data_IF_997443157526
#
_entry.id   IF_997443157526
#
_cell.length_a   1.000
_cell.length_b   1.000
_cell.length_c   1.000
_cell.angle_alpha   90.00
_cell.angle_beta   90.00
_cell.angle_gamma   90.00
#
_symmetry.space_group_name_H-M   'P 1'
#
loop_
_entity.id
_entity.type
_entity.pdbx_description
1 polymer ?
2 water ?
#
# COMPACT_ATOMS: atom_id res chain seq x y z
N UNK A 4 11.16 16.38 -25.31
CA UNK A 4 12.17 15.80 -26.17
C UNK A 4 13.42 15.38 -25.41
N UNK A 5 13.40 15.42 -24.08
CA UNK A 5 14.62 14.99 -23.37
C UNK A 5 14.33 13.88 -22.39
N UNK A 6 15.32 13.03 -22.12
CA UNK A 6 15.19 11.92 -21.19
C UNK A 6 15.09 12.40 -19.75
N UNK A 7 14.54 11.58 -18.86
CA UNK A 7 14.44 11.90 -17.45
C UNK A 7 15.87 12.03 -16.90
N UNK A 8 16.05 12.96 -16.01
CA UNK A 8 17.35 13.17 -15.36
C UNK A 8 17.01 13.30 -13.87
N UNK A 9 17.40 12.30 -13.08
CA UNK A 9 17.07 12.32 -11.66
C UNK A 9 17.67 13.55 -10.97
N UNK A 10 16.98 14.01 -9.94
CA UNK A 10 17.44 15.15 -9.17
C UNK A 10 18.78 14.84 -8.51
N UNK A 11 19.54 15.88 -8.14
CA UNK A 11 20.79 15.58 -7.44
C UNK A 11 20.50 15.76 -5.94
N UNK A 12 20.94 14.81 -5.12
CA UNK A 12 20.68 14.93 -3.68
C UNK A 12 21.70 15.88 -3.07
N UNK A 13 21.27 17.08 -2.74
CA UNK A 13 22.12 18.10 -2.17
C UNK A 13 22.58 17.70 -0.77
N UNK A 14 21.64 17.31 0.09
CA UNK A 14 21.96 16.96 1.46
C UNK A 14 20.86 16.18 2.16
N UNK A 15 21.28 15.18 2.92
CA UNK A 15 20.41 14.33 3.72
C UNK A 15 20.67 14.62 5.19
N UNK A 16 19.63 14.68 6.03
CA UNK A 16 19.83 14.97 7.44
C UNK A 16 18.74 14.38 8.32
N UNK A 17 19.13 13.66 9.36
CA UNK A 17 18.14 13.08 10.29
C UNK A 17 17.46 14.25 10.99
N UNK A 18 16.16 14.36 10.92
CA UNK A 18 15.43 15.48 11.52
C UNK A 18 14.62 15.06 12.72
N UNK A 19 14.36 13.77 12.84
CA UNK A 19 13.55 13.24 13.93
C UNK A 19 13.73 11.73 14.04
N UNK A 20 13.83 11.27 15.29
CA UNK A 20 14.02 9.84 15.52
C UNK A 20 13.23 9.40 16.74
N UNK A 21 12.36 8.42 16.55
CA UNK A 21 11.56 7.87 17.64
C UNK A 21 12.19 6.49 17.94
N UNK A 22 11.42 5.52 18.34
CA UNK A 22 11.99 4.20 18.66
C UNK A 22 11.77 3.19 17.55
N UNK A 23 11.20 3.66 16.45
CA UNK A 23 10.93 2.79 15.31
C UNK A 23 10.89 3.63 14.03
N UNK A 24 10.87 4.95 14.24
CA UNK A 24 10.80 5.87 13.13
C UNK A 24 11.92 6.89 13.06
N UNK A 25 12.61 6.94 11.92
CA UNK A 25 13.66 7.94 11.74
C UNK A 25 13.40 8.72 10.45
N UNK A 26 12.93 9.95 10.63
CA UNK A 26 12.62 10.79 9.47
C UNK A 26 13.84 11.60 9.04
N UNK A 27 13.97 11.72 7.70
CA UNK A 27 15.08 12.46 7.12
C UNK A 27 14.59 13.65 6.30
N UNK A 28 15.44 14.66 6.22
CA UNK A 28 15.14 15.85 5.41
C UNK A 28 16.07 15.75 4.19
N UNK A 29 15.50 15.80 2.99
CA UNK A 29 16.33 15.68 1.80
C UNK A 29 16.27 16.94 0.94
N UNK A 30 17.46 17.48 0.72
CA UNK A 30 17.65 18.67 -0.12
C UNK A 30 17.81 18.18 -1.57
N UNK A 31 16.95 18.62 -2.46
CA UNK A 31 17.01 18.21 -3.84
C UNK A 31 17.11 19.34 -4.87
N UNK A 32 17.92 19.07 -5.89
CA UNK A 32 18.04 20.01 -6.98
C UNK A 32 17.56 19.27 -8.24
N UNK A 33 16.41 19.67 -8.77
CA UNK A 33 15.92 18.97 -9.97
C UNK A 33 16.67 19.38 -11.23
N UNK A 34 16.49 18.64 -12.31
CA UNK A 34 17.11 18.93 -13.60
C UNK A 34 16.96 20.35 -14.09
N UNK A 35 15.79 20.94 -13.78
CA UNK A 35 15.52 22.31 -14.14
C UNK A 35 16.11 23.23 -13.09
N UNK A 36 17.03 22.90 -12.23
CA UNK A 36 17.58 23.83 -11.26
C UNK A 36 16.64 24.17 -10.14
N UNK A 37 15.45 23.59 -10.10
CA UNK A 37 14.53 23.88 -9.00
C UNK A 37 15.03 23.14 -7.75
N UNK A 38 15.11 23.85 -6.64
CA UNK A 38 15.57 23.29 -5.39
C UNK A 38 14.39 23.13 -4.43
N UNK A 39 14.36 21.99 -3.73
CA UNK A 39 13.30 21.71 -2.78
C UNK A 39 13.80 20.82 -1.65
N UNK A 40 13.14 20.92 -0.51
CA UNK A 40 13.44 20.12 0.66
C UNK A 40 12.29 19.12 0.90
N UNK A 41 12.54 17.84 0.80
CA UNK A 41 11.47 16.86 1.05
C UNK A 41 11.77 16.08 2.31
N UNK A 42 10.76 15.51 2.94
CA UNK A 42 10.96 14.70 4.14
C UNK A 42 10.61 13.26 3.81
N UNK A 43 11.31 12.29 4.35
CA UNK A 43 11.04 10.88 4.09
C UNK A 43 11.45 10.02 5.29
N UNK A 45 13.82 7.23 6.84
CA UNK A 45 15.18 6.78 6.53
C UNK A 45 15.07 5.48 5.74
N UNK A 46 15.73 5.45 4.59
CA UNK A 46 15.71 4.29 3.72
C UNK A 46 16.32 3.06 4.37
N UNK A 47 15.71 1.91 4.14
CA UNK A 47 16.18 0.65 4.63
C UNK A 47 16.13 -0.36 3.45
N UNK A 48 16.96 -1.38 3.58
CA UNK A 48 17.00 -2.46 2.59
C UNK A 48 16.29 -3.65 3.24
N UNK A 49 15.76 -3.42 4.44
CA UNK A 49 15.02 -4.41 5.22
C UNK A 49 13.69 -4.69 4.50
N UNK A 50 13.52 -5.90 4.00
CA UNK A 50 12.32 -6.22 3.27
C UNK A 50 11.30 -6.99 4.09
N UNK A 51 10.05 -6.91 3.61
CA UNK A 51 8.93 -7.56 4.27
C UNK A 51 8.49 -8.77 3.46
N UNK A 52 7.69 -9.60 4.09
CA UNK A 52 7.15 -10.79 3.44
C UNK A 52 5.70 -10.90 3.89
N UNK A 54 2.47 -13.75 3.55
CA UNK A 54 2.11 -15.12 3.22
C UNK A 54 0.60 -15.31 3.09
N UNK A 55 0.23 -15.95 1.99
CA UNK A 55 -1.11 -16.34 1.62
C UNK A 55 -1.19 -17.88 1.57
N UNK A 56 -1.49 -18.47 2.72
CA UNK A 56 -1.61 -19.91 2.85
C UNK A 56 -2.92 -20.42 2.27
N UNK A 57 -2.92 -21.50 1.54
CA UNK A 57 -4.13 -22.08 0.96
C UNK A 57 -4.26 -23.52 1.44
N UNK A 58 -5.36 -23.93 2.08
CA UNK A 58 -5.43 -25.31 2.55
C UNK A 58 -6.47 -26.15 1.84
N UNK A 59 -7.74 -26.15 2.21
CA UNK A 59 -8.66 -27.04 1.44
C UNK A 59 -9.54 -26.16 0.57
N UNK A 60 -8.90 -25.52 -0.40
CA UNK A 60 -9.58 -24.56 -1.25
C UNK A 60 -10.08 -23.40 -0.39
N UNK A 61 -9.32 -23.09 0.66
CA UNK A 61 -9.59 -22.02 1.56
C UNK A 61 -8.32 -21.16 1.76
N UNK A 62 -8.54 -19.89 1.98
CA UNK A 62 -7.47 -18.93 2.25
C UNK A 62 -7.31 -18.88 3.78
N UNK A 63 -6.14 -18.91 4.37
CA UNK A 63 -6.05 -18.78 5.82
C UNK A 63 -5.75 -17.28 6.08
N UNK A 64 -6.75 -16.54 6.53
CA UNK A 64 -6.58 -15.12 6.83
C UNK A 64 -6.40 -14.99 8.34
N UNK A 65 -5.91 -13.86 8.80
CA UNK A 65 -5.78 -13.64 10.24
C UNK A 65 -6.38 -12.28 10.61
N UNK A 66 -6.78 -12.15 11.87
CA UNK A 66 -7.32 -10.95 12.46
C UNK A 66 -6.27 -10.35 13.39
N UNK A 67 -5.87 -9.13 13.12
CA UNK A 67 -4.82 -8.49 13.91
C UNK A 67 -5.07 -7.04 14.23
N UNK A 68 -4.80 -6.68 15.49
CA UNK A 68 -4.96 -5.31 15.94
C UNK A 68 -3.99 -4.32 15.29
N UNK A 69 -4.46 -3.20 14.84
CA UNK A 69 -3.71 -2.14 14.21
C UNK A 69 -3.88 -0.88 15.05
N UNK A 70 -2.80 -0.39 15.65
CA UNK A 70 -2.90 0.78 16.51
C UNK A 70 -3.15 2.06 15.73
N UNK A 71 -2.69 2.10 14.47
CA UNK A 71 -2.91 3.27 13.63
C UNK A 71 -4.40 3.58 13.51
N UNK A 72 -5.26 2.59 13.34
CA UNK A 72 -6.69 2.78 13.21
C UNK A 72 -7.47 2.33 14.45
N UNK A 73 -6.79 1.79 15.46
CA UNK A 73 -7.43 1.30 16.66
C UNK A 73 -8.51 0.29 16.36
N UNK A 74 -8.17 -0.68 15.51
CA UNK A 74 -9.17 -1.71 15.17
C UNK A 74 -8.47 -2.97 14.67
N UNK A 75 -9.28 -4.01 14.50
CA UNK A 75 -8.81 -5.28 14.04
C UNK A 75 -8.90 -5.39 12.54
N UNK A 76 -7.75 -5.53 11.88
CA UNK A 76 -7.85 -5.68 10.41
C UNK A 76 -7.99 -7.17 10.10
N UNK A 77 -8.61 -7.52 8.99
CA UNK A 77 -8.78 -8.92 8.57
C UNK A 77 -7.86 -9.04 7.37
N UNK A 78 -6.91 -9.97 7.31
CA UNK A 78 -6.02 -10.02 6.16
C UNK A 78 -4.96 -11.08 6.22
N UNK A 79 -3.92 -10.90 5.39
CA UNK A 79 -2.84 -11.87 5.31
C UNK A 79 -1.70 -11.55 6.26
N UNK A 80 -1.12 -12.60 6.80
CA UNK A 80 0.02 -12.55 7.69
C UNK A 80 1.19 -11.80 7.05
N UNK A 81 1.72 -10.85 7.79
CA UNK A 81 2.83 -10.02 7.30
C UNK A 81 3.98 -10.02 8.28
N UNK A 82 5.21 -10.04 7.80
CA UNK A 82 6.38 -10.02 8.65
C UNK A 82 7.64 -9.54 7.93
N UNK A 83 8.69 -9.34 8.69
CA UNK A 83 9.96 -8.90 8.17
C UNK A 83 10.83 -10.09 7.78
N UNK A 84 11.72 -9.86 6.82
CA UNK A 84 12.66 -10.89 6.38
C UNK A 84 13.93 -10.62 7.18
N UNK A 85 14.35 -11.51 8.06
CA UNK A 85 15.59 -11.18 8.82
C UNK A 85 16.82 -11.22 7.92
N UNK A 86 17.78 -10.36 8.24
CA UNK A 86 19.04 -10.33 7.51
C UNK A 86 19.54 -11.75 7.32
N UNK A 87 19.86 -12.14 6.10
CA UNK A 87 20.34 -13.47 5.79
C UNK A 87 19.30 -14.42 5.28
N UNK A 88 18.01 -14.23 5.60
CA UNK A 88 16.99 -15.17 5.18
C UNK A 88 16.53 -14.91 3.75
N UNK A 89 16.14 -15.99 3.07
CA UNK A 89 15.60 -15.82 1.71
C UNK A 89 14.09 -15.58 1.88
N UNK A 90 13.35 -15.30 0.81
CA UNK A 90 11.92 -15.08 0.96
C UNK A 90 11.26 -16.36 1.47
N UNK A 91 11.74 -17.50 0.97
CA UNK A 91 11.20 -18.79 1.38
C UNK A 91 11.39 -19.00 2.87
N UNK A 92 12.60 -18.76 3.38
CA UNK A 92 12.91 -18.96 4.77
C UNK A 92 12.05 -18.10 5.69
N UNK A 93 11.94 -16.83 5.35
CA UNK A 93 11.20 -15.87 6.12
C UNK A 93 9.71 -16.21 6.10
N UNK A 94 9.22 -16.62 4.94
CA UNK A 94 7.80 -16.92 4.84
C UNK A 94 7.46 -18.10 5.73
N UNK A 95 8.29 -19.14 5.64
CA UNK A 95 8.04 -20.36 6.41
C UNK A 95 8.14 -20.13 7.90
N UNK A 96 9.07 -19.28 8.32
CA UNK A 96 9.25 -18.99 9.73
C UNK A 96 8.08 -18.22 10.32
N UNK A 97 7.69 -17.13 9.67
CA UNK A 97 6.64 -16.22 10.05
C UNK A 97 5.29 -16.95 10.08
N UNK A 98 5.08 -17.86 9.14
CA UNK A 98 3.85 -18.63 9.12
C UNK A 98 3.86 -19.50 10.40
N UNK A 99 5.01 -20.07 10.76
CA UNK A 99 5.11 -20.93 11.93
C UNK A 99 4.86 -20.19 13.23
N UNK A 100 5.39 -18.96 13.32
CA UNK A 100 5.25 -18.16 14.51
C UNK A 100 3.83 -17.61 14.63
N UNK A 101 3.22 -17.17 13.53
CA UNK A 101 1.91 -16.55 13.63
C UNK A 101 0.71 -17.45 13.51
N UNK A 102 0.80 -18.53 12.76
CA UNK A 102 -0.32 -19.43 12.49
C UNK A 102 -0.09 -20.86 12.91
N UNK A 103 1.14 -21.24 13.25
CA UNK A 103 1.45 -22.56 13.68
C UNK A 103 1.62 -23.59 12.60
N UNK A 104 1.88 -23.20 11.37
CA UNK A 104 2.11 -24.13 10.30
C UNK A 104 3.38 -23.72 9.53
N UNK A 105 4.05 -24.73 9.02
CA UNK A 105 5.23 -24.43 8.14
C UNK A 105 4.67 -24.90 6.79
N UNK A 106 5.35 -24.73 5.68
CA UNK A 106 4.76 -25.22 4.43
C UNK A 106 5.81 -25.89 3.55
N UNK A 107 5.45 -26.98 2.89
CA UNK A 107 6.37 -27.65 1.97
C UNK A 107 6.40 -26.99 0.61
N UNK A 108 5.37 -26.20 0.28
CA UNK A 108 5.32 -25.58 -1.04
C UNK A 108 5.10 -24.08 -0.99
N UNK A 109 6.20 -23.31 -1.08
CA UNK A 109 6.16 -21.87 -1.04
C UNK A 109 6.50 -21.26 -2.38
N UNK A 110 5.64 -20.36 -2.88
CA UNK A 110 5.90 -19.75 -4.16
C UNK A 110 5.87 -18.23 -4.09
N UNK A 111 7.00 -17.69 -4.51
CA UNK A 111 7.30 -16.26 -4.54
C UNK A 111 6.65 -15.69 -5.80
N UNK A 112 5.55 -15.00 -5.55
CA UNK A 112 4.67 -14.42 -6.55
C UNK A 112 4.98 -13.06 -7.10
N UNK A 113 5.45 -12.12 -6.30
CA UNK A 113 5.69 -10.76 -6.79
C UNK A 113 6.27 -9.92 -5.65
N UNK A 114 6.99 -8.87 -5.98
CA UNK A 114 7.58 -7.97 -4.99
C UNK A 114 7.00 -6.59 -5.25
N UNK A 115 6.59 -5.85 -4.23
CA UNK A 115 5.98 -4.54 -4.44
C UNK A 115 6.57 -3.49 -3.51
N UNK A 116 6.46 -2.23 -3.89
CA UNK A 116 6.87 -1.11 -3.06
C UNK A 116 5.60 -0.53 -2.43
N UNK A 118 4.21 3.18 -1.36
CA UNK A 118 4.37 4.64 -1.27
C UNK A 118 5.84 4.99 -1.20
N UNK A 119 6.52 4.87 -2.35
CA UNK A 119 7.93 5.13 -2.46
C UNK A 119 8.32 6.58 -2.27
N UNK A 120 7.40 7.51 -2.21
CA UNK A 120 7.69 8.92 -1.98
C UNK A 120 8.35 9.09 -0.60
N UNK A 121 7.76 8.45 0.40
CA UNK A 121 8.23 8.50 1.76
C UNK A 121 8.89 7.22 2.25
N UNK A 122 8.44 6.05 1.78
CA UNK A 122 9.02 4.81 2.30
C UNK A 122 9.80 4.08 1.22
N UNK A 123 10.71 3.20 1.62
CA UNK A 123 11.50 2.49 0.61
C UNK A 123 11.26 0.99 0.69
N UNK A 124 10.85 0.52 1.87
CA UNK A 124 10.62 -0.89 2.08
C UNK A 124 9.80 -1.55 0.97
N UNK A 125 10.15 -2.80 0.69
CA UNK A 125 9.40 -3.55 -0.30
C UNK A 125 8.83 -4.81 0.39
N UNK A 127 7.39 -8.77 -0.14
CA UNK A 127 7.41 -9.95 -1.00
C UNK A 127 6.15 -10.80 -0.79
N UNK A 128 5.36 -11.03 -1.83
CA UNK A 128 4.15 -11.85 -1.66
C UNK A 128 4.43 -13.32 -1.93
N UNK A 129 4.20 -14.15 -0.94
CA UNK A 129 4.46 -15.57 -1.05
C UNK A 129 3.26 -16.47 -0.80
N UNK A 130 2.92 -17.34 -1.76
CA UNK A 130 1.82 -18.29 -1.56
C UNK A 130 2.36 -19.59 -0.91
N UNK A 131 1.73 -20.00 0.19
CA UNK A 131 2.11 -21.17 0.94
C UNK A 131 1.14 -22.34 0.84
N UNK A 132 1.58 -23.50 0.38
CA UNK A 132 0.72 -24.67 0.27
C UNK A 132 1.36 -25.91 0.88
N UNK A 133 0.56 -26.94 1.10
CA UNK A 133 1.09 -28.21 1.68
C UNK A 133 1.65 -27.91 3.06
N UNK A 134 0.75 -27.53 3.95
CA UNK A 134 1.10 -27.15 5.32
C UNK A 134 1.25 -28.33 6.25
N UNK A 135 2.04 -28.15 7.30
CA UNK A 135 2.29 -29.17 8.31
C UNK A 135 2.41 -28.43 9.64
N UNK A 136 1.76 -28.94 10.67
CA UNK A 136 1.79 -28.33 11.99
C UNK A 136 3.23 -28.21 12.51
N UNK A 137 3.57 -27.04 13.02
CA UNK A 137 4.86 -26.72 13.59
C UNK A 137 4.78 -25.28 14.11
N UNK A 138 4.99 -25.10 15.40
CA UNK A 138 4.84 -23.78 15.97
C UNK A 138 6.11 -23.16 16.48
N UNK A 139 6.30 -21.88 16.23
CA UNK A 139 7.48 -21.14 16.66
C UNK A 139 7.00 -19.95 17.51
N UNK A 140 7.86 -19.39 18.32
CA UNK A 140 7.52 -18.26 19.17
C UNK A 140 7.70 -16.92 18.49
N UNK A 141 6.61 -16.16 18.38
CA UNK A 141 6.72 -14.83 17.72
C UNK A 141 6.68 -13.74 18.79
N UNK A 142 6.48 -12.51 18.37
CA UNK A 142 6.43 -11.39 19.31
C UNK A 142 5.04 -10.82 19.47
N UNK A 143 4.00 -11.51 19.01
CA UNK A 143 2.64 -11.01 19.14
C UNK A 143 2.19 -10.98 20.60
N UNK A 144 1.50 -9.94 21.00
CA UNK A 144 1.01 -9.81 22.37
C UNK A 144 -0.22 -10.63 22.64
N UNK A 145 -0.94 -10.99 21.58
CA UNK A 145 -2.19 -11.77 21.74
C UNK A 145 -2.24 -12.68 20.52
N UNK A 146 -2.84 -13.83 20.69
CA UNK A 146 -2.95 -14.81 19.58
C UNK A 146 -3.75 -14.25 18.43
N UNK A 147 -3.47 -14.67 17.21
CA UNK A 147 -4.20 -14.18 16.05
C UNK A 147 -5.25 -15.13 15.55
N UNK A 148 -6.52 -14.78 15.74
CA UNK A 148 -7.62 -15.62 15.29
C UNK A 148 -7.48 -15.88 13.80
N UNK A 149 -7.71 -17.11 13.37
CA UNK A 149 -7.63 -17.49 11.98
C UNK A 149 -9.00 -17.58 11.33
N UNK A 150 -9.03 -17.21 10.05
CA UNK A 150 -10.25 -17.28 9.27
C UNK A 150 -9.97 -18.01 7.95
N UNK A 151 -10.71 -19.09 7.76
CA UNK A 151 -10.68 -19.89 6.55
C UNK A 151 -11.63 -19.27 5.53
N UNK A 152 -11.11 -18.73 4.43
CA UNK A 152 -12.01 -18.08 3.46
C UNK A 152 -11.99 -18.83 2.15
N UNK A 153 -13.16 -19.30 1.71
CA UNK A 153 -13.27 -20.08 0.49
C UNK A 153 -12.78 -19.36 -0.74
N UNK A 154 -11.94 -20.08 -1.50
CA UNK A 154 -11.36 -19.59 -2.74
C UNK A 154 -12.48 -19.37 -3.76
N UNK A 155 -13.56 -20.17 -3.66
CA UNK A 155 -14.68 -20.00 -4.57
C UNK A 155 -15.31 -18.61 -4.41
N UNK A 156 -15.11 -17.93 -3.27
CA UNK A 156 -15.63 -16.64 -2.96
C UNK A 156 -14.58 -15.66 -2.49
N UNK A 159 -15.26 -11.89 -2.31
CA UNK A 159 -16.22 -11.39 -1.36
C UNK A 159 -15.48 -10.59 -0.29
N UNK A 160 -14.19 -10.85 -0.10
CA UNK A 160 -13.35 -10.16 0.86
C UNK A 160 -13.31 -8.67 0.60
N UNK A 161 -13.56 -8.20 -0.62
CA UNK A 161 -13.58 -6.79 -0.99
C UNK A 161 -14.78 -6.08 -0.39
N UNK A 162 -15.76 -6.87 0.09
CA UNK A 162 -16.92 -6.32 0.74
C UNK A 162 -16.68 -6.03 2.22
N UNK A 163 -15.58 -6.45 2.77
CA UNK A 163 -15.19 -6.23 4.15
C UNK A 163 -14.21 -5.09 4.34
N UNK A 164 -14.67 -3.99 4.93
CA UNK A 164 -13.81 -2.83 5.17
C UNK A 164 -12.60 -3.21 5.97
N UNK A 165 -12.65 -4.20 6.87
CA UNK A 165 -11.49 -4.62 7.64
C UNK A 165 -10.36 -5.22 6.79
N UNK A 166 -10.65 -5.64 5.58
CA UNK A 166 -9.68 -6.22 4.68
C UNK A 166 -9.21 -5.26 3.59
N UNK A 167 -10.02 -4.25 3.27
CA UNK A 167 -9.69 -3.34 2.18
C UNK A 167 -8.51 -2.45 2.38
N UNK A 168 -7.32 -2.99 2.25
CA UNK A 168 -6.06 -2.21 2.41
C UNK A 168 -5.24 -2.54 1.18
N UNK A 169 -4.52 -1.61 0.60
CA UNK A 169 -3.73 -1.86 -0.61
C UNK A 169 -2.88 -3.12 -0.64
N UNK A 170 -2.16 -3.46 0.44
CA UNK A 170 -1.36 -4.69 0.37
C UNK A 170 -2.21 -5.93 0.27
N UNK A 171 -3.27 -6.01 1.09
CA UNK A 171 -4.17 -7.14 1.05
C UNK A 171 -4.83 -7.31 -0.33
N UNK A 172 -5.33 -6.22 -0.91
CA UNK A 172 -6.03 -6.22 -2.18
C UNK A 172 -5.17 -6.63 -3.33
N UNK A 173 -3.94 -6.15 -3.36
CA UNK A 173 -2.96 -6.54 -4.38
C UNK A 173 -2.74 -8.06 -4.26
N UNK A 174 -2.42 -8.47 -3.02
CA UNK A 174 -2.17 -9.88 -2.79
C UNK A 174 -3.34 -10.70 -3.31
N UNK A 175 -4.57 -10.33 -2.94
CA UNK A 175 -5.76 -11.06 -3.34
C UNK A 175 -5.87 -11.24 -4.85
N UNK A 176 -5.69 -10.19 -5.64
CA UNK A 176 -5.77 -10.23 -7.08
C UNK A 176 -4.65 -11.00 -7.76
N UNK A 177 -3.43 -10.87 -7.24
CA UNK A 177 -2.28 -11.56 -7.81
C UNK A 177 -2.39 -13.04 -7.53
N UNK A 178 -2.96 -13.41 -6.37
CA UNK A 178 -3.07 -14.82 -6.04
C UNK A 178 -4.14 -15.46 -6.90
N UNK A 179 -5.23 -14.72 -7.11
CA UNK A 179 -6.31 -15.21 -7.97
C UNK A 179 -5.76 -15.32 -9.40
N UNK A 180 -4.93 -14.39 -9.87
CA UNK A 180 -4.38 -14.54 -11.22
C UNK A 180 -3.52 -15.80 -11.27
N UNK A 181 -2.69 -15.98 -10.26
CA UNK A 181 -1.82 -17.16 -10.19
C UNK A 181 -2.70 -18.42 -10.21
N UNK A 182 -3.75 -18.46 -9.42
CA UNK A 182 -4.71 -19.55 -9.37
C UNK A 182 -5.34 -19.78 -10.74
N UNK A 183 -5.76 -18.69 -11.40
CA UNK A 183 -6.35 -18.76 -12.74
C UNK A 183 -5.43 -19.58 -13.65
N UNK A 184 -4.15 -19.25 -13.65
CA UNK A 184 -3.14 -19.89 -14.44
C UNK A 184 -3.21 -21.39 -14.51
N UNK A 185 -3.62 -22.05 -13.44
CA UNK A 185 -3.72 -23.50 -13.37
C UNK A 185 -5.15 -23.98 -13.14
N UNK A 186 -6.09 -23.07 -13.33
CA UNK A 186 -7.49 -23.25 -13.17
C UNK A 186 -8.03 -23.63 -11.83
N UNK A 187 -7.40 -23.34 -10.68
CA UNK A 187 -8.02 -23.77 -9.42
C UNK A 187 -8.90 -22.69 -8.82
N UNK A 188 -9.20 -21.70 -9.63
CA UNK A 188 -9.97 -20.52 -9.42
C UNK A 188 -10.69 -20.43 -8.08
N UNK B 4 -11.96 -19.20 22.58
CA UNK B 4 -12.66 -18.52 21.49
C UNK B 4 -13.68 -17.54 22.01
N UNK B 5 -13.37 -16.24 21.96
CA UNK B 5 -14.30 -15.22 22.43
C UNK B 5 -14.19 -13.95 21.59
N UNK B 6 -15.15 -13.06 21.78
CA UNK B 6 -15.21 -11.81 21.05
C UNK B 6 -13.90 -11.05 21.03
N UNK B 7 -13.65 -10.37 19.92
CA UNK B 7 -12.48 -9.57 19.67
C UNK B 7 -12.47 -8.29 20.50
N UNK B 8 -12.00 -8.33 21.74
CA UNK B 8 -11.98 -7.12 22.55
C UNK B 8 -10.73 -6.28 22.33
N UNK B 9 -10.93 -5.07 21.80
CA UNK B 9 -9.86 -4.14 21.56
C UNK B 9 -9.02 -3.91 22.83
N UNK B 10 -7.72 -3.78 22.62
CA UNK B 10 -6.81 -3.49 23.73
C UNK B 10 -7.23 -2.14 24.30
N UNK B 11 -6.84 -1.82 25.54
CA UNK B 11 -7.28 -0.50 26.01
C UNK B 11 -6.11 0.43 25.98
N UNK B 12 -6.38 1.66 25.57
CA UNK B 12 -5.34 2.67 25.47
C UNK B 12 -5.13 3.37 26.80
N UNK B 13 -3.98 3.11 27.40
CA UNK B 13 -3.63 3.73 28.66
C UNK B 13 -2.95 5.07 28.49
N UNK B 14 -2.19 5.25 27.40
CA UNK B 14 -1.54 6.57 27.26
C UNK B 14 -1.13 6.80 25.82
N UNK B 15 -1.10 8.08 25.44
CA UNK B 15 -0.69 8.54 24.13
C UNK B 15 0.27 9.73 24.34
N UNK B 16 1.40 9.72 23.66
CA UNK B 16 2.36 10.83 23.88
C UNK B 16 3.07 11.10 22.57
N UNK B 17 3.34 12.37 22.27
CA UNK B 17 4.04 12.67 21.02
C UNK B 17 5.54 12.45 21.33
N UNK B 18 6.16 11.57 20.60
CA UNK B 18 7.55 11.18 20.77
C UNK B 18 8.49 11.82 19.79
N UNK B 19 7.98 12.20 18.61
CA UNK B 19 8.77 12.85 17.60
C UNK B 19 7.89 13.64 16.64
N UNK B 20 8.41 14.80 16.23
CA UNK B 20 7.69 15.64 15.29
C UNK B 20 8.65 16.32 14.33
N UNK B 21 8.43 16.06 13.06
CA UNK B 21 9.21 16.62 11.97
C UNK B 21 8.28 17.66 11.31
N UNK B 22 8.67 18.22 10.18
CA UNK B 22 7.79 19.19 9.54
C UNK B 22 6.49 18.52 9.11
N UNK B 23 6.57 17.38 8.46
CA UNK B 23 5.41 16.66 7.97
C UNK B 23 5.03 15.42 8.77
N UNK B 24 5.95 14.90 9.59
CA UNK B 24 5.65 13.69 10.34
C UNK B 24 5.60 13.93 11.83
N UNK B 25 4.59 13.36 12.47
CA UNK B 25 4.42 13.48 13.92
C UNK B 25 4.07 12.10 14.47
N UNK B 26 5.06 11.47 15.13
CA UNK B 26 4.88 10.13 15.67
C UNK B 26 4.54 10.08 17.13
N UNK B 27 3.49 9.31 17.45
CA UNK B 27 3.04 9.12 18.82
C UNK B 27 3.40 7.73 19.36
N UNK B 28 3.46 7.66 20.69
CA UNK B 28 3.77 6.44 21.43
C UNK B 28 2.45 5.99 22.06
N UNK B 29 2.03 4.77 21.90
CA UNK B 29 0.77 4.34 22.45
C UNK B 29 0.93 3.17 23.42
N UNK B 30 0.44 3.42 24.63
CA UNK B 30 0.46 2.42 25.68
C UNK B 30 -0.82 1.58 25.61
N UNK B 31 -0.65 0.30 25.36
CA UNK B 31 -1.78 -0.58 25.27
C UNK B 31 -1.78 -1.68 26.33
N UNK B 32 -3.00 -2.15 26.58
CA UNK B 32 -3.26 -3.23 27.49
C UNK B 32 -4.29 -4.13 26.78
N UNK B 33 -3.72 -5.19 26.19
CA UNK B 33 -4.58 -6.13 25.46
C UNK B 33 -5.50 -6.85 26.44
N UNK B 34 -6.55 -7.48 25.94
CA UNK B 34 -7.51 -8.18 26.76
C UNK B 34 -6.94 -9.34 27.54
N UNK B 35 -5.80 -9.90 27.16
CA UNK B 35 -5.23 -11.02 27.91
C UNK B 35 -4.32 -10.52 29.01
N UNK B 36 -4.29 -9.21 29.21
CA UNK B 36 -3.43 -8.62 30.22
C UNK B 36 -2.04 -8.21 29.76
N UNK B 37 -1.59 -8.58 28.57
CA UNK B 37 -0.26 -8.16 28.12
C UNK B 37 -0.18 -6.65 27.88
N UNK B 38 0.90 -6.01 28.30
CA UNK B 38 1.00 -4.57 28.10
C UNK B 38 2.10 -4.30 27.09
N UNK B 39 1.92 -3.29 26.26
CA UNK B 39 2.90 -3.00 25.22
C UNK B 39 2.86 -1.55 24.75
N UNK B 40 3.96 -1.05 24.20
CA UNK B 40 4.00 0.32 23.70
C UNK B 40 4.20 0.34 22.17
N UNK B 41 3.23 0.91 21.48
CA UNK B 41 3.30 1.00 20.03
C UNK B 41 3.61 2.41 19.58
N UNK B 42 4.19 2.54 18.40
CA UNK B 42 4.56 3.81 17.80
C UNK B 42 3.76 3.92 16.51
N UNK B 43 3.18 5.06 16.25
CA UNK B 43 2.38 5.20 15.02
C UNK B 43 2.45 6.64 14.54
N UNK B 45 0.56 10.08 13.89
CA UNK B 45 -0.62 10.70 14.49
C UNK B 45 -1.80 10.64 13.54
N UNK B 46 -2.86 9.97 13.96
CA UNK B 46 -4.06 9.81 13.15
C UNK B 46 -4.56 11.13 12.57
N UNK B 47 -5.10 11.07 11.37
CA UNK B 47 -5.65 12.21 10.65
C UNK B 47 -6.93 11.80 9.94
N UNK B 48 -7.77 12.78 9.62
CA UNK B 48 -9.02 12.48 8.89
C UNK B 48 -8.82 12.83 7.41
N UNK B 49 -7.63 13.35 7.11
CA UNK B 49 -7.28 13.76 5.75
C UNK B 49 -7.17 12.55 4.83
N UNK B 50 -8.01 12.46 3.80
CA UNK B 50 -8.03 11.37 2.88
C UNK B 50 -7.34 11.71 1.55
N UNK B 51 -7.04 10.64 0.81
CA UNK B 51 -6.38 10.78 -0.48
C UNK B 51 -7.32 10.32 -1.60
N UNK B 52 -6.96 10.79 -2.78
CA UNK B 52 -7.63 10.46 -4.00
C UNK B 52 -6.56 10.08 -5.04
N UNK B 54 -6.46 9.11 -9.24
CA UNK B 54 -7.22 9.17 -10.46
C UNK B 54 -6.64 8.30 -11.57
N UNK B 55 -7.53 7.52 -12.16
CA UNK B 55 -7.30 6.63 -13.26
C UNK B 55 -8.05 7.09 -14.51
N UNK B 56 -7.42 7.97 -15.29
CA UNK B 56 -8.03 8.50 -16.50
C UNK B 56 -7.93 7.53 -17.66
N UNK B 57 -8.97 7.38 -18.43
CA UNK B 57 -9.04 6.51 -19.60
C UNK B 57 -9.44 7.35 -20.80
N UNK B 58 -8.73 7.32 -21.95
CA UNK B 58 -9.09 8.15 -23.06
C UNK B 58 -9.36 7.44 -24.37
N UNK B 59 -8.40 6.91 -25.11
CA UNK B 59 -8.87 6.27 -26.38
C UNK B 59 -8.43 4.82 -26.28
N UNK B 60 -9.06 4.20 -25.27
CA UNK B 60 -8.76 2.83 -24.92
C UNK B 60 -7.38 2.72 -24.26
N UNK B 61 -6.92 3.83 -23.70
CA UNK B 61 -5.66 3.97 -23.04
C UNK B 61 -5.77 4.56 -21.63
N UNK B 62 -4.80 4.17 -20.81
CA UNK B 62 -4.67 4.60 -19.43
C UNK B 62 -3.71 5.80 -19.45
N UNK B 63 -4.01 6.89 -18.76
CA UNK B 63 -3.07 7.99 -18.75
C UNK B 63 -2.26 7.79 -17.44
N UNK B 64 -1.01 7.37 -17.59
CA UNK B 64 -0.17 7.16 -16.41
C UNK B 64 0.81 8.35 -16.38
N UNK B 65 1.46 8.57 -15.25
CA UNK B 65 2.43 9.66 -15.16
C UNK B 65 3.73 9.19 -14.53
N UNK B 66 4.81 9.90 -14.88
CA UNK B 66 6.11 9.57 -14.29
C UNK B 66 6.41 10.60 -13.21
N UNK B 67 6.68 10.18 -11.99
CA UNK B 67 6.96 11.13 -10.91
C UNK B 67 8.10 10.67 -10.03
N UNK B 68 9.01 11.61 -9.70
CA UNK B 68 10.13 11.29 -8.85
C UNK B 68 9.61 11.04 -7.43
N UNK B 69 10.15 10.04 -6.79
CA UNK B 69 9.84 9.62 -5.42
C UNK B 69 11.14 9.65 -4.63
N UNK B 70 11.20 10.56 -3.66
CA UNK B 70 12.45 10.68 -2.88
C UNK B 70 12.70 9.48 -2.00
N UNK B 71 11.62 8.82 -1.52
CA UNK B 71 11.79 7.64 -0.68
C UNK B 71 12.76 6.65 -1.31
N UNK B 72 12.52 6.23 -2.52
CA UNK B 72 13.37 5.27 -3.24
C UNK B 72 14.35 5.96 -4.18
N UNK B 73 14.32 7.28 -4.26
CA UNK B 73 15.18 8.06 -5.13
C UNK B 73 15.11 7.61 -6.57
N UNK B 74 13.90 7.43 -7.09
CA UNK B 74 13.74 7.00 -8.48
C UNK B 74 12.39 7.46 -9.04
N UNK B 75 12.27 7.35 -10.36
CA UNK B 75 11.06 7.76 -11.06
C UNK B 75 10.03 6.66 -11.02
N UNK B 76 8.84 6.98 -10.49
CA UNK B 76 7.85 5.90 -10.40
C UNK B 76 6.86 6.04 -11.52
N UNK B 77 6.35 4.94 -12.08
CA UNK B 77 5.36 5.03 -13.15
C UNK B 77 4.02 4.61 -12.53
N UNK B 78 3.02 5.52 -12.56
CA UNK B 78 1.76 5.16 -11.95
C UNK B 78 0.60 6.09 -12.13
N UNK B 79 -0.40 5.91 -11.24
CA UNK B 79 -1.58 6.78 -11.34
C UNK B 79 -1.41 8.06 -10.53
N UNK B 80 -2.01 9.12 -11.05
CA UNK B 80 -1.96 10.42 -10.38
C UNK B 80 -2.65 10.32 -9.01
N UNK B 81 -1.95 10.74 -7.98
CA UNK B 81 -2.41 10.73 -6.61
C UNK B 81 -2.41 12.15 -6.03
N UNK B 82 -3.33 12.45 -5.13
CA UNK B 82 -3.43 13.73 -4.48
C UNK B 82 -4.34 13.68 -3.25
N UNK B 83 -4.27 14.72 -2.43
CA UNK B 83 -5.04 14.90 -1.24
C UNK B 83 -6.41 15.52 -1.48
N UNK B 84 -7.41 15.07 -0.74
CA UNK B 84 -8.76 15.64 -0.84
C UNK B 84 -8.81 16.85 0.09
N UNK B 85 -9.20 18.01 -0.42
CA UNK B 85 -9.29 19.20 0.41
C UNK B 85 -10.55 19.17 1.28
N UNK B 86 -10.43 19.62 2.52
CA UNK B 86 -11.55 19.73 3.45
C UNK B 86 -12.73 20.37 2.76
N UNK B 87 -13.88 19.74 2.78
CA UNK B 87 -15.05 20.29 2.11
C UNK B 87 -15.28 19.72 0.74
N UNK B 88 -14.25 19.16 0.09
CA UNK B 88 -14.38 18.63 -1.26
C UNK B 88 -14.94 17.23 -1.35
N UNK B 89 -15.67 16.87 -2.40
CA UNK B 89 -16.11 15.48 -2.49
C UNK B 89 -15.04 14.70 -3.27
N UNK B 90 -15.09 13.36 -3.26
CA UNK B 90 -14.13 12.57 -4.00
C UNK B 90 -14.13 12.98 -5.47
N UNK B 91 -15.30 13.27 -6.03
CA UNK B 91 -15.39 13.67 -7.42
C UNK B 91 -14.74 15.04 -7.65
N UNK B 92 -15.02 16.00 -6.75
CA UNK B 92 -14.45 17.32 -6.89
C UNK B 92 -12.94 17.24 -6.85
N UNK B 93 -12.41 16.61 -5.82
CA UNK B 93 -10.97 16.44 -5.65
C UNK B 93 -10.34 15.71 -6.82
N UNK B 94 -10.95 14.64 -7.31
CA UNK B 94 -10.38 13.91 -8.44
C UNK B 94 -10.28 14.81 -9.65
N UNK B 95 -11.31 15.61 -9.91
CA UNK B 95 -11.31 16.50 -11.07
C UNK B 95 -10.28 17.62 -10.95
N UNK B 96 -10.08 18.13 -9.75
CA UNK B 96 -9.11 19.18 -9.48
C UNK B 96 -7.67 18.70 -9.66
N UNK B 97 -7.34 17.54 -9.07
CA UNK B 97 -6.03 16.96 -9.15
C UNK B 97 -5.68 16.50 -10.57
N UNK B 98 -6.67 15.99 -11.30
CA UNK B 98 -6.41 15.56 -12.68
C UNK B 98 -5.92 16.78 -13.49
N UNK B 99 -6.61 17.87 -13.27
CA UNK B 99 -6.44 19.16 -13.85
C UNK B 99 -5.09 19.80 -13.57
N UNK B 100 -4.59 19.65 -12.35
CA UNK B 100 -3.32 20.20 -11.96
C UNK B 100 -2.14 19.35 -12.46
N UNK B 101 -2.26 18.03 -12.49
CA UNK B 101 -1.16 17.18 -12.89
C UNK B 101 -1.17 16.78 -14.36
N UNK B 102 -2.34 16.48 -14.90
CA UNK B 102 -2.46 16.01 -16.27
C UNK B 102 -2.97 17.04 -17.23
N UNK B 103 -3.61 18.10 -16.76
CA UNK B 103 -4.11 19.11 -17.68
C UNK B 103 -5.47 18.79 -18.28
N UNK B 104 -6.23 17.88 -17.70
CA UNK B 104 -7.56 17.57 -18.19
C UNK B 104 -8.53 17.58 -16.98
N UNK B 105 -9.80 17.74 -17.33
CA UNK B 105 -10.93 17.71 -16.40
C UNK B 105 -11.74 16.51 -16.94
N UNK B 106 -12.61 15.93 -16.14
CA UNK B 106 -13.37 14.77 -16.68
C UNK B 106 -14.85 15.00 -16.52
N UNK B 107 -15.69 14.58 -17.48
CA UNK B 107 -17.12 14.80 -17.27
C UNK B 107 -17.71 13.56 -16.58
N UNK B 108 -17.01 12.43 -16.69
CA UNK B 108 -17.45 11.18 -16.11
C UNK B 108 -16.50 10.60 -15.08
N UNK B 109 -16.77 10.88 -13.82
CA UNK B 109 -15.94 10.38 -12.72
C UNK B 109 -16.66 9.35 -11.88
N UNK B 110 -16.12 8.13 -11.80
CA UNK B 110 -16.80 7.13 -10.98
C UNK B 110 -15.92 6.72 -9.82
N UNK B 111 -16.53 6.67 -8.63
CA UNK B 111 -15.81 6.32 -7.40
C UNK B 111 -15.93 4.81 -7.23
N UNK B 112 -14.78 4.16 -7.38
CA UNK B 112 -14.63 2.73 -7.36
C UNK B 112 -14.35 2.05 -6.05
N UNK B 113 -13.59 2.69 -5.17
CA UNK B 113 -13.27 1.98 -3.92
C UNK B 113 -12.51 2.86 -2.94
N UNK B 114 -12.54 2.49 -1.67
CA UNK B 114 -11.82 3.23 -0.63
C UNK B 114 -10.93 2.20 0.07
N UNK B 115 -9.63 2.44 0.01
CA UNK B 115 -8.64 1.54 0.58
C UNK B 115 -7.91 2.15 1.78
N UNK B 116 -7.64 1.35 2.80
CA UNK B 116 -6.89 1.82 3.97
C UNK B 116 -5.41 1.72 3.62
N UNK B 118 -1.81 0.79 5.29
CA UNK B 118 -1.02 0.35 6.43
C UNK B 118 -1.57 0.83 7.77
N UNK B 119 -2.69 0.24 8.21
CA UNK B 119 -3.37 0.60 9.43
C UNK B 119 -2.61 0.42 10.72
N UNK B 120 -1.54 -0.34 10.75
CA UNK B 120 -0.76 -0.52 11.97
C UNK B 120 -0.10 0.80 12.36
N UNK B 121 0.34 1.58 11.38
CA UNK B 121 0.95 2.87 11.68
C UNK B 121 0.16 4.03 11.10
N UNK B 122 -0.70 3.82 10.10
CA UNK B 122 -1.44 4.94 9.51
C UNK B 122 -2.94 4.79 9.63
N UNK B 123 -3.66 5.88 9.34
CA UNK B 123 -5.11 5.84 9.42
C UNK B 123 -5.70 6.57 8.21
N UNK B 124 -4.83 6.72 7.21
CA UNK B 124 -5.15 7.38 5.98
C UNK B 124 -6.00 6.51 5.05
N UNK B 125 -6.91 7.15 4.31
CA UNK B 125 -7.77 6.49 3.36
C UNK B 125 -7.38 6.90 1.94
N UNK B 127 -8.96 7.03 -1.95
CA UNK B 127 -10.12 6.87 -2.83
C UNK B 127 -9.69 6.69 -4.28
N UNK B 128 -10.19 5.63 -4.91
CA UNK B 128 -9.87 5.35 -6.31
C UNK B 128 -11.02 5.78 -7.21
N UNK B 129 -10.69 6.72 -8.11
CA UNK B 129 -11.67 7.24 -9.06
C UNK B 129 -11.25 7.03 -10.51
N UNK B 130 -12.16 6.52 -11.33
CA UNK B 130 -11.88 6.35 -12.76
C UNK B 130 -12.35 7.60 -13.51
N UNK B 131 -11.51 8.20 -14.34
CA UNK B 131 -11.89 9.41 -15.07
C UNK B 131 -12.17 9.20 -16.53
N UNK B 132 -13.38 9.54 -17.01
CA UNK B 132 -13.67 9.37 -18.44
C UNK B 132 -14.22 10.66 -19.02
N UNK B 133 -14.38 10.70 -20.33
CA UNK B 133 -14.86 11.84 -21.09
C UNK B 133 -14.10 13.10 -20.69
N UNK B 134 -12.83 13.12 -21.08
CA UNK B 134 -11.92 14.21 -20.73
C UNK B 134 -11.96 15.43 -21.64
N UNK B 135 -11.64 16.58 -21.05
CA UNK B 135 -11.61 17.86 -21.72
C UNK B 135 -10.42 18.65 -21.14
N UNK B 136 -9.73 19.36 -22.00
CA UNK B 136 -8.57 20.14 -21.63
C UNK B 136 -8.87 21.25 -20.65
N UNK B 137 -8.09 21.39 -19.60
CA UNK B 137 -8.27 22.44 -18.61
C UNK B 137 -7.11 22.34 -17.61
N UNK B 138 -6.42 23.46 -17.34
CA UNK B 138 -5.28 23.37 -16.46
C UNK B 138 -5.41 24.16 -15.18
N UNK B 139 -4.82 23.63 -14.12
CA UNK B 139 -4.80 24.32 -12.83
C UNK B 139 -3.34 24.28 -12.37
N UNK B 140 -2.85 25.25 -11.63
CA UNK B 140 -1.46 25.21 -11.19
C UNK B 140 -1.32 24.27 -9.99
N UNK B 141 -0.57 23.20 -10.21
CA UNK B 141 -0.32 22.27 -9.06
C UNK B 141 0.96 22.88 -8.44
N UNK B 142 1.66 22.17 -7.58
CA UNK B 142 2.89 22.77 -7.02
C UNK B 142 4.13 21.99 -7.41
N UNK B 143 4.05 21.21 -8.48
CA UNK B 143 5.14 20.37 -8.93
C UNK B 143 6.42 21.09 -9.27
N UNK B 144 7.53 20.55 -8.78
CA UNK B 144 8.86 21.08 -9.01
C UNK B 144 9.35 20.87 -10.42
N UNK B 145 8.81 19.88 -11.11
CA UNK B 145 9.19 19.56 -12.49
C UNK B 145 7.97 18.93 -13.15
N UNK B 146 7.91 18.98 -14.47
CA UNK B 146 6.80 18.41 -15.21
C UNK B 146 6.68 16.90 -15.04
N UNK B 147 5.46 16.39 -15.12
CA UNK B 147 5.13 14.99 -15.02
C UNK B 147 4.83 14.34 -16.37
N UNK B 148 5.84 13.69 -16.93
CA UNK B 148 5.69 13.04 -18.22
C UNK B 148 4.46 12.14 -18.21
N UNK B 149 3.63 12.21 -19.23
CA UNK B 149 2.44 11.35 -19.29
C UNK B 149 2.75 10.15 -20.17
N UNK B 150 2.14 9.02 -19.91
CA UNK B 150 2.34 7.81 -20.69
C UNK B 150 0.96 7.18 -20.99
N UNK B 151 0.64 7.01 -22.25
CA UNK B 151 -0.62 6.40 -22.67
C UNK B 151 -0.45 4.90 -22.78
N UNK B 152 -1.13 4.11 -21.95
CA UNK B 152 -1.04 2.67 -21.91
C UNK B 152 -2.34 2.02 -22.34
N UNK B 153 -2.25 1.23 -23.40
CA UNK B 153 -3.41 0.54 -23.96
C UNK B 153 -4.13 -0.33 -22.95
N UNK B 154 -5.45 -0.23 -22.92
CA UNK B 154 -6.30 -1.04 -22.05
C UNK B 154 -6.15 -2.51 -22.42
N UNK B 155 -5.96 -2.82 -23.72
CA UNK B 155 -5.82 -4.23 -24.12
C UNK B 155 -4.58 -4.90 -23.55
N UNK B 156 -3.59 -4.15 -23.08
CA UNK B 156 -2.36 -4.63 -22.54
C UNK B 156 -2.07 -4.10 -21.14
N UNK B 159 0.31 -5.85 -18.71
CA UNK B 159 1.73 -5.79 -18.98
C UNK B 159 2.41 -4.86 -17.99
N UNK B 160 1.65 -3.92 -17.40
CA UNK B 160 2.15 -2.98 -16.43
C UNK B 160 2.81 -3.68 -15.25
N UNK B 161 2.37 -4.88 -14.91
CA UNK B 161 2.91 -5.71 -13.85
C UNK B 161 4.32 -6.21 -14.14
N UNK B 162 4.89 -5.93 -15.30
CA UNK B 162 6.21 -6.30 -15.71
C UNK B 162 7.16 -5.11 -15.56
N UNK B 163 6.62 -3.98 -15.11
CA UNK B 163 7.42 -2.77 -14.94
C UNK B 163 7.57 -2.46 -13.46
N UNK B 164 8.76 -2.70 -12.89
CA UNK B 164 9.04 -2.46 -11.49
C UNK B 164 8.81 -1.03 -11.08
N UNK B 165 8.80 -0.07 -12.01
CA UNK B 165 8.56 1.31 -11.65
C UNK B 165 7.09 1.53 -11.28
N UNK B 166 6.22 0.63 -11.69
CA UNK B 166 4.79 0.67 -11.43
C UNK B 166 4.34 -0.18 -10.25
N UNK B 167 5.01 -1.25 -9.93
CA UNK B 167 4.66 -2.20 -8.92
C UNK B 167 4.63 -1.75 -7.48
N UNK B 168 3.73 -0.85 -7.13
CA UNK B 168 3.50 -0.27 -5.80
C UNK B 168 2.12 -0.72 -5.38
N UNK B 169 1.85 -1.08 -4.11
CA UNK B 169 0.52 -1.61 -3.78
C UNK B 169 -0.69 -0.79 -4.20
N UNK B 170 -0.63 0.52 -4.15
CA UNK B 170 -1.77 1.36 -4.54
C UNK B 170 -2.01 1.22 -6.03
N UNK B 171 -0.97 1.42 -6.84
CA UNK B 171 -1.17 1.28 -8.28
C UNK B 171 -1.74 -0.10 -8.64
N UNK B 172 -1.13 -1.18 -8.16
CA UNK B 172 -1.54 -2.54 -8.44
C UNK B 172 -2.96 -2.82 -7.98
N UNK B 173 -3.32 -2.29 -6.79
CA UNK B 173 -4.71 -2.47 -6.34
C UNK B 173 -5.67 -1.80 -7.33
N UNK B 174 -5.35 -0.57 -7.71
CA UNK B 174 -6.16 0.19 -8.64
C UNK B 174 -6.22 -0.43 -10.03
N UNK B 175 -5.11 -0.98 -10.51
CA UNK B 175 -5.12 -1.59 -11.84
C UNK B 175 -6.08 -2.78 -11.87
N UNK B 176 -6.06 -3.62 -10.84
CA UNK B 176 -6.95 -4.78 -10.80
C UNK B 176 -8.40 -4.37 -10.57
N UNK B 177 -8.64 -3.34 -9.75
CA UNK B 177 -9.99 -2.87 -9.49
C UNK B 177 -10.62 -2.21 -10.73
N UNK B 178 -9.78 -1.54 -11.52
CA UNK B 178 -10.29 -0.86 -12.71
C UNK B 178 -10.64 -1.92 -13.75
N UNK B 179 -9.79 -2.94 -13.83
CA UNK B 179 -10.03 -4.03 -14.78
C UNK B 179 -11.28 -4.78 -14.39
N UNK B 180 -11.54 -5.09 -13.11
CA UNK B 180 -12.80 -5.78 -12.78
C UNK B 180 -13.99 -4.90 -13.23
N UNK B 181 -13.90 -3.61 -12.92
CA UNK B 181 -14.92 -2.67 -13.32
C UNK B 181 -15.08 -2.66 -14.82
N UNK B 182 -14.00 -2.62 -15.60
CA UNK B 182 -14.09 -2.63 -17.07
C UNK B 182 -14.74 -3.94 -17.55
N UNK B 183 -14.42 -5.05 -16.89
CA UNK B 183 -14.96 -6.36 -17.22
C UNK B 183 -16.49 -6.25 -17.14
N UNK B 184 -16.93 -5.62 -16.06
CA UNK B 184 -18.33 -5.38 -15.79
C UNK B 184 -19.05 -4.97 -17.06
N UNK B 185 -18.60 -3.93 -17.76
CA UNK B 185 -19.27 -3.52 -18.99
C UNK B 185 -18.57 -3.96 -20.27
N UNK B 186 -17.82 -5.04 -20.22
CA UNK B 186 -17.09 -5.60 -21.31
C UNK B 186 -16.18 -4.67 -22.09
N UNK B 187 -15.49 -3.70 -21.49
CA UNK B 187 -14.61 -2.86 -22.33
C UNK B 187 -13.17 -3.34 -22.26
N UNK B 188 -13.00 -4.42 -21.51
CA UNK B 188 -11.81 -5.16 -21.20
C UNK B 188 -10.50 -4.50 -21.62
#
# INVERSE_FOLDING_TARGET
>A
XSLSKSLQKPTILNVETVARSRLFTVESVDLEFSNGVRRVYERXRPTNREAVXIVPIVDDHLILIREYAVGTESYELGFSKGLIDPGESVYEAANRELKEEVGFGANDLTFLKKLSXAPSYFSSKXNIVVAQDLYPESLEGDEPEPLPQVRWPLAHXXDLLEDPDFNEARNVSALFLVREWLKGQGRVEGGSHHHHHH
>B
XSLSKSLQKPTILNVETVARSRLFTVESVDLEFSNGVRRVYERXRPTNREAVXIVPIVDDHLILIREYAVGTESYELGFSKGLIDPGESVYEAANRELKEEVGFGANDLTFLKKLSXAPSYFSSKXNIVVAQDLYPESLEGDEPEPLPQVRWPLAHXXDLLEDPDFNEARNVSALFLVREWLKGQGRVEGGSHHHHHH
#
